data_IF_732751979252
#
_entry.id   IF_732751979252
#
_cell.length_a   1.000
_cell.length_b   1.000
_cell.length_c   1.000
_cell.angle_alpha   90.00
_cell.angle_beta   90.00
_cell.angle_gamma   90.00
#
_symmetry.space_group_name_H-M   'P 1'
#
loop_
_entity.id
_entity.type
_entity.pdbx_description
1 polymer ?
#
# COMPACT_ATOMS: atom_id res chain seq x y z
N UNK A 1 -9.92 -0.80 -30.10
CA UNK A 1 -9.34 -0.63 -28.66
C UNK A 1 -8.88 0.71 -28.58
N UNK A 2 -9.26 0.76 -27.35
CA UNK A 2 -8.77 2.48 -26.67
C UNK A 2 -7.44 2.11 -25.93
N UNK A 3 -6.58 3.03 -26.56
CA UNK A 3 -5.36 2.51 -25.86
C UNK A 3 -5.16 3.88 -24.65
N UNK A 4 -5.55 3.21 -23.34
CA UNK A 4 -5.21 4.01 -22.33
C UNK A 4 -3.88 4.89 -21.94
N UNK A 5 -3.56 5.35 -22.63
CA UNK A 5 -1.98 5.90 -22.70
C UNK A 5 -2.56 7.47 -21.63
N UNK A 6 -2.10 6.79 -20.71
CA UNK A 6 -2.26 7.75 -19.11
C UNK A 6 -0.72 8.73 -19.55
N UNK A 7 -1.48 9.45 -20.19
CA UNK A 7 -0.19 11.05 -20.44
C UNK A 7 -0.35 11.85 -18.57
N UNK A 8 0.18 11.63 -17.79
CA UNK A 8 0.40 12.31 -16.51
C UNK A 8 0.77 14.18 -17.08
N UNK A 9 -0.35 15.11 -16.90
CA UNK A 9 -0.02 16.69 -16.91
C UNK A 9 1.47 16.67 -16.61
N UNK A 10 2.06 17.47 -17.41
CA UNK A 10 3.37 17.38 -16.84
C UNK A 10 3.72 19.00 -15.34
N UNK A 11 2.67 19.11 -15.11
CA UNK A 11 2.71 20.03 -13.65
C UNK A 11 2.29 19.00 -12.42
N UNK A 12 2.21 17.99 -12.47
CA UNK A 12 1.94 16.70 -11.46
C UNK A 12 3.13 16.98 -10.59
N UNK A 13 2.89 17.67 -9.10
CA UNK A 13 4.32 17.19 -8.08
C UNK A 13 4.19 15.94 -7.79
N UNK A 14 5.41 14.95 -7.75
CA UNK A 14 5.39 14.14 -7.57
C UNK A 14 5.80 13.64 -5.83
N UNK A 15 5.08 13.26 -5.27
CA UNK A 15 4.73 12.96 -3.46
C UNK A 15 6.17 12.25 -3.49
N UNK A 16 6.79 12.99 -2.36
CA UNK A 16 7.73 12.06 -1.45
C UNK A 16 8.36 10.33 -1.83
N UNK A 17 8.73 9.84 -2.66
CA UNK A 17 8.57 8.28 -2.37
C UNK A 17 8.97 8.09 -1.30
N UNK A 18 8.26 7.08 -0.91
CA UNK A 18 8.49 6.07 0.47
C UNK A 18 9.26 5.35 0.72
N UNK A 19 10.15 5.24 1.47
CA UNK A 19 10.54 4.32 1.71
C UNK A 19 10.55 2.39 1.63
N UNK A 20 10.83 1.50 0.75
CA UNK A 20 10.45 0.38 1.07
C UNK A 20 10.55 -0.28 1.73
N UNK A 21 9.95 -1.14 2.64
CA UNK A 21 10.11 -1.67 3.34
C UNK A 21 10.97 -3.13 3.68
N UNK A 22 11.97 -3.97 4.34
CA UNK A 22 12.76 -4.99 4.07
C UNK A 22 11.54 -5.56 4.00
N UNK A 23 12.30 -7.17 3.05
CA UNK A 23 11.50 -8.27 2.69
C UNK A 23 11.21 -8.68 4.25
N UNK A 24 11.69 -9.44 4.88
CA UNK A 24 11.34 -9.68 6.28
C UNK A 24 10.11 -8.80 7.15
N UNK A 25 10.15 -7.37 6.93
CA UNK A 25 9.05 -6.40 7.18
C UNK A 25 8.08 -6.82 6.65
N UNK A 26 8.21 -6.71 4.82
CA UNK A 26 6.91 -7.16 4.06
C UNK A 26 6.29 -8.57 4.15
N UNK A 27 6.57 -9.59 4.77
CA UNK A 27 6.57 -10.24 4.69
C UNK A 27 5.08 -10.71 6.33
N UNK A 28 5.85 -9.61 7.20
CA UNK A 28 4.85 -9.59 8.56
C UNK A 28 3.71 -8.40 8.46
N UNK A 29 4.40 -7.70 7.62
CA UNK A 29 2.85 -6.67 6.66
C UNK A 29 1.57 -7.49 6.14
N UNK A 30 2.07 -8.70 5.10
CA UNK A 30 1.26 -9.66 4.53
C UNK A 30 1.00 -10.58 5.31
N UNK A 31 1.29 -11.03 6.32
CA UNK A 31 1.04 -11.98 7.55
C UNK A 31 -0.20 -11.63 8.26
N UNK A 32 0.19 -10.00 8.76
CA UNK A 32 -1.07 -9.41 9.27
C UNK A 32 -2.28 -8.98 8.24
N UNK A 33 -2.16 -8.34 7.45
CA UNK A 33 -3.29 -8.38 6.14
C UNK A 33 -4.02 -9.86 5.97
N UNK A 34 -3.35 -10.76 6.04
CA UNK A 34 -3.91 -12.13 5.88
C UNK A 34 -4.79 -12.20 7.05
N UNK A 35 -4.22 -12.15 8.33
CA UNK A 35 -5.30 -12.32 9.55
C UNK A 35 -6.35 -11.43 9.73
N UNK A 36 -6.20 -10.26 9.18
CA UNK A 36 -7.47 -9.30 9.57
C UNK A 36 -8.60 -9.81 8.29
N UNK A 37 -8.35 -9.97 7.15
CA UNK A 37 -8.75 -10.43 5.90
C UNK A 37 -9.39 -11.47 6.72
N UNK A 38 -8.54 -12.92 6.88
CA UNK A 38 -9.37 -14.01 7.46
C UNK A 38 -10.62 -13.53 8.53
N UNK A 39 -9.98 -12.79 9.56
CA UNK A 39 -10.93 -11.99 10.67
C UNK A 39 -12.42 -11.38 10.05
N UNK A 40 -12.56 -10.96 8.67
CA UNK A 40 -13.13 -10.33 8.17
C UNK A 40 -13.33 -8.83 8.66
N UNK A 41 -11.91 -8.25 9.18
CA UNK A 41 -11.55 -6.80 9.84
C UNK A 41 -10.78 -6.06 9.13
N UNK A 42 -9.98 -6.61 7.85
CA UNK A 42 -9.81 -5.84 6.36
C UNK A 42 -10.58 -4.63 6.29
N UNK A 43 -10.11 -3.59 6.57
CA UNK A 43 -10.79 -2.21 6.12
C UNK A 43 -10.03 -1.40 4.87
N UNK A 44 -10.38 -0.68 4.06
CA UNK A 44 -9.73 0.02 3.29
C UNK A 44 -8.42 0.99 4.58
N UNK A 45 -8.70 1.50 4.94
CA UNK A 45 -8.21 2.32 6.02
C UNK A 45 -7.44 2.04 6.49
N UNK A 46 -7.54 0.38 7.23
CA UNK A 46 -6.41 -0.39 7.47
C UNK A 46 -5.59 -1.03 6.26
N UNK A 47 -6.22 -1.38 5.48
CA UNK A 47 -4.96 -1.36 4.36
C UNK A 47 -4.18 -0.15 3.62
N UNK A 48 -4.68 0.88 3.53
CA UNK A 48 -4.14 2.46 3.32
C UNK A 48 -2.93 2.57 4.25
N UNK A 49 -3.38 2.49 5.93
CA UNK A 49 -2.14 2.32 6.94
C UNK A 49 -1.44 1.73 6.88
N UNK A 50 -1.13 0.47 6.02
CA UNK A 50 -0.02 -0.46 5.76
C UNK A 50 1.05 -0.39 4.48
N UNK A 51 0.04 0.21 3.70
CA UNK A 51 0.86 0.59 2.27
C UNK A 51 1.49 2.05 1.76
N UNK A 52 0.81 2.90 3.02
CA UNK A 52 1.28 4.32 3.13
C UNK A 52 3.17 4.43 4.44
N UNK A 53 2.78 3.34 4.91
CA UNK A 53 3.68 3.30 6.57
C UNK A 53 3.32 3.80 7.33
N UNK A 54 1.69 4.32 7.62
CA UNK A 54 1.22 4.89 8.77
C UNK A 54 0.96 3.90 9.74
N UNK A 55 1.02 2.77 9.43
CA UNK A 55 1.19 1.25 10.29
C UNK A 55 2.10 0.43 10.06
N UNK A 56 2.34 0.05 10.85
CA UNK A 56 3.46 -1.34 10.89
C UNK A 56 3.07 -2.13 11.88
N UNK A 57 3.61 -3.45 10.94
CA UNK A 57 2.61 -4.88 11.76
C UNK A 57 3.48 -5.00 13.27
N UNK A 58 2.19 -5.73 14.17
CA UNK A 58 2.31 -6.09 15.41
C UNK A 58 3.33 -6.66 15.78
#
# INVERSE_FOLDING_TARGET
MHDLNLSLPDDYEKEPELPIPSIDDQKKIVAELKRLEAAGELTPEILHAFMTGERLPE
#
